data_IF_169268810907
#
_entry.id   IF_169268810907
#
_cell.length_a   1.000
_cell.length_b   1.000
_cell.length_c   1.000
_cell.angle_alpha   90.00
_cell.angle_beta   90.00
_cell.angle_gamma   90.00
#
_symmetry.space_group_name_H-M   'P 1'
#
loop_
_entity.id
_entity.type
_entity.pdbx_description
1 polymer ?
#
# COMPACT_ATOMS: atom_id res chain seq x y z
N UNK A 1 36.62 18.86 16.96
CA UNK A 1 35.29 18.54 17.27
C UNK A 1 34.48 18.69 15.44
N UNK A 2 35.23 17.32 15.12
CA UNK A 2 34.33 17.22 14.24
C UNK A 2 33.81 15.64 13.68
N UNK A 3 34.26 14.88 15.10
CA UNK A 3 33.58 13.67 15.09
C UNK A 3 32.08 13.84 15.37
N UNK A 4 32.18 14.80 16.30
CA UNK A 4 30.27 14.38 16.97
C UNK A 4 29.56 15.00 16.15
N UNK A 5 29.53 15.59 15.16
CA UNK A 5 28.59 16.25 13.99
C UNK A 5 28.11 15.33 12.94
N UNK A 6 29.53 14.52 12.96
CA UNK A 6 28.87 12.85 11.99
C UNK A 6 27.74 12.11 12.59
N UNK A 7 28.12 11.88 14.33
CA UNK A 7 27.37 11.30 14.89
C UNK A 7 25.71 11.61 15.15
N UNK A 8 25.54 13.22 15.41
CA UNK A 8 24.35 13.62 15.16
C UNK A 8 23.79 13.84 13.45
N UNK A 9 24.45 13.30 12.59
CA UNK A 9 23.96 13.01 10.89
C UNK A 9 23.95 12.05 11.24
N UNK A 10 24.07 10.96 11.64
CA UNK A 10 23.88 9.30 11.74
C UNK A 10 22.68 8.73 12.79
N UNK A 11 22.45 9.82 13.51
CA UNK A 11 21.21 9.81 14.63
C UNK A 11 19.98 10.31 14.13
N UNK A 12 20.25 11.55 12.91
CA UNK A 12 18.90 11.49 12.20
C UNK A 12 18.50 11.25 11.05
N UNK A 13 19.10 10.44 10.56
CA UNK A 13 18.99 9.16 9.49
C UNK A 13 18.30 7.49 9.86
N UNK A 14 18.55 7.95 10.90
CA UNK A 14 16.75 6.62 11.59
C UNK A 14 15.33 7.18 10.79
N UNK A 15 15.32 6.89 9.58
CA UNK A 15 13.98 7.06 9.11
C UNK A 15 13.25 6.31 10.53
N UNK A 16 12.43 6.82 11.38
CA UNK A 16 11.43 6.41 11.88
C UNK A 16 9.93 5.65 11.06
N UNK A 17 10.51 4.04 11.18
CA UNK A 17 9.21 3.37 10.10
C UNK A 17 7.97 3.63 10.62
N UNK A 18 7.28 4.32 10.01
CA UNK A 18 6.10 5.28 9.88
C UNK A 18 4.99 3.95 9.81
N UNK A 19 5.09 3.16 9.06
CA UNK A 19 4.95 1.95 8.80
C UNK A 19 5.11 1.18 8.80
N UNK A 20 4.73 -0.08 9.39
CA UNK A 20 4.89 -1.58 9.96
C UNK A 20 4.13 -2.33 8.47
N UNK A 21 4.88 -3.64 8.52
CA UNK A 21 4.18 -4.76 7.54
C UNK A 21 2.85 -4.90 7.59
N UNK A 22 2.53 -5.15 9.32
CA UNK A 22 1.49 -5.58 9.51
C UNK A 22 -0.01 -4.58 9.56
N UNK A 23 0.91 -3.15 9.70
CA UNK A 23 0.07 -1.55 9.73
C UNK A 23 -0.18 -1.85 7.91
N UNK A 24 0.57 -2.06 6.89
CA UNK A 24 0.22 -1.82 5.65
C UNK A 24 -0.80 -2.74 5.18
N UNK A 25 -0.57 -4.14 5.48
CA UNK A 25 -1.57 -4.89 5.29
C UNK A 25 -3.01 -4.95 5.61
N UNK A 26 -3.11 -3.82 6.89
CA UNK A 26 -4.51 -3.61 7.55
C UNK A 26 -4.86 -2.17 6.49
N UNK A 27 -4.44 -1.47 6.05
CA UNK A 27 -4.51 -0.50 5.06
C UNK A 27 -5.35 -1.10 3.59
N UNK A 28 -4.40 -2.13 3.17
CA UNK A 28 -4.77 -2.67 2.01
C UNK A 28 -5.89 -3.53 2.18
N UNK A 29 -6.29 -4.11 3.58
CA UNK A 29 -7.71 -4.45 3.64
C UNK A 29 -8.46 -3.37 3.53
N UNK A 30 -8.15 -2.18 4.51
CA UNK A 30 -9.05 -1.56 4.65
C UNK A 30 -9.75 -0.64 3.35
N UNK A 31 -8.98 -0.55 2.37
CA UNK A 31 -8.81 0.42 1.54
C UNK A 31 -8.97 -0.08 -0.10
N UNK A 32 -8.82 -1.44 -0.36
CA UNK A 32 -8.84 -1.82 -2.02
C UNK A 32 -10.04 -2.77 -1.28
N UNK A 33 -10.71 -3.01 -1.02
CA UNK A 33 -12.49 -4.02 -0.45
C UNK A 33 -13.08 -2.72 -1.30
N UNK A 34 -12.69 -1.47 -1.26
CA UNK A 34 -13.73 -0.97 -1.92
C UNK A 34 -13.78 -0.40 -3.68
N UNK A 35 -14.38 -1.84 -4.22
CA UNK A 35 -13.98 -1.85 -5.43
C UNK A 35 -14.47 -0.46 -6.97
N UNK A 36 -14.98 0.52 -6.31
CA UNK A 36 -15.65 1.56 -6.85
C UNK A 36 -14.28 2.31 -7.30
N UNK A 37 -12.93 2.10 -6.30
CA UNK A 37 -11.71 3.05 -6.15
C UNK A 37 -10.79 2.63 -7.40
N UNK A 38 -10.85 1.42 -7.40
CA UNK A 38 -9.95 0.55 -8.07
C UNK A 38 -9.71 -0.11 -9.52
N UNK A 39 -10.73 1.54 -9.94
CA UNK A 39 -10.50 1.23 -11.85
C UNK A 39 -9.23 1.09 -12.24
N UNK A 40 -8.36 -0.01 -12.76
CA UNK A 40 -7.76 -0.34 -13.29
C UNK A 40 -7.05 0.67 -14.38
N UNK A 41 -7.70 1.63 -14.68
CA UNK A 41 -7.52 2.10 -16.13
C UNK A 41 -6.78 3.73 -15.43
N UNK A 42 -6.07 3.77 -14.40
CA UNK A 42 -5.18 5.05 -14.04
C UNK A 42 -6.04 6.12 -13.64
N UNK A 43 -5.68 7.20 -12.36
CA UNK A 43 -6.37 8.05 -12.09
C UNK A 43 -7.48 9.03 -12.88
N UNK A 44 -8.25 8.36 -12.95
CA UNK A 44 -9.38 9.86 -13.13
C UNK A 44 -9.90 10.44 -11.98
N UNK A 45 -8.96 11.40 -11.96
CA UNK A 45 -9.61 12.77 -11.76
C UNK A 45 -10.14 13.01 -10.36
N UNK A 46 -9.25 13.65 -9.41
CA UNK A 46 -9.47 14.55 -8.90
C UNK A 46 -11.29 14.75 -8.89
N UNK A 47 -12.24 14.64 -7.69
CA UNK A 47 -12.92 15.00 -7.66
C UNK A 47 -12.99 15.06 -5.78
N UNK A 48 -11.91 16.17 -5.82
CA UNK A 48 -12.03 16.79 -4.27
C UNK A 48 -13.10 17.68 -4.75
N UNK A 49 -14.01 18.16 -3.31
CA UNK A 49 -15.44 18.92 -3.30
C UNK A 49 -16.65 18.12 -3.05
N UNK A 50 -17.02 17.76 -2.00
CA UNK A 50 -18.36 18.17 -1.85
C UNK A 50 -18.24 18.46 -0.03
N UNK A 51 -19.22 19.29 0.07
CA UNK A 51 -18.76 20.21 1.87
C UNK A 51 -19.75 19.21 2.75
N UNK A 52 -19.04 19.32 4.06
CA UNK A 52 -19.93 18.50 5.06
C UNK A 52 -21.02 18.90 5.50
N UNK A 53 -22.26 18.18 6.54
CA UNK A 53 -22.02 18.82 7.52
C UNK A 53 -22.37 17.33 8.63
N UNK A 54 -21.90 17.41 9.56
CA UNK A 54 -22.56 16.47 10.71
C UNK A 54 -20.73 16.60 11.55
N UNK A 55 -20.93 17.23 13.11
CA UNK A 55 -19.94 17.48 14.28
C UNK A 55 -19.83 16.25 14.57
N UNK A 56 -19.42 15.16 14.42
CA UNK A 56 -18.92 14.06 14.95
C UNK A 56 -17.38 14.23 15.52
N UNK A 57 -17.71 13.97 17.02
CA UNK A 57 -16.27 14.32 17.71
C UNK A 57 -15.53 13.65 17.34
N UNK A 58 -14.56 13.85 16.70
CA UNK A 58 -13.05 12.88 16.19
C UNK A 58 -12.76 11.77 17.08
N UNK A 59 -12.48 10.28 17.36
CA UNK A 59 -11.56 10.21 18.16
C UNK A 59 -10.39 9.90 17.42
N UNK A 60 -10.09 9.81 16.37
CA UNK A 60 -9.56 10.16 15.04
C UNK A 60 -9.92 10.93 14.39
N UNK A 61 -8.58 12.08 14.29
CA UNK A 61 -8.65 12.81 12.91
C UNK A 61 -8.82 12.29 11.47
N UNK A 62 -9.95 12.51 11.23
CA UNK A 62 -10.68 12.21 9.71
C UNK A 62 -9.43 12.89 8.92
N UNK A 63 -8.48 13.50 9.11
CA UNK A 63 -7.37 13.84 8.34
C UNK A 63 -6.33 12.85 8.23
N UNK A 64 -6.61 12.07 9.22
CA UNK A 64 -4.99 11.18 9.34
C UNK A 64 -5.36 9.87 8.26
N UNK A 65 -6.63 9.93 8.65
CA UNK A 65 -7.49 8.26 7.91
C UNK A 65 -7.30 8.81 5.85
N UNK A 66 -7.43 9.90 5.35
CA UNK A 66 -7.06 10.40 4.24
C UNK A 66 -6.11 10.02 3.36
N UNK A 67 -5.19 10.69 4.48
CA UNK A 67 -3.67 10.93 4.22
C UNK A 67 -3.11 9.51 3.90
N UNK A 68 -3.37 8.57 5.33
CA UNK A 68 -3.05 7.31 4.74
C UNK A 68 -3.56 6.48 3.36
N UNK A 69 -4.50 6.83 3.15
CA UNK A 69 -5.05 6.35 1.77
C UNK A 69 -4.28 7.00 0.76
N UNK A 70 -4.20 8.24 0.56
CA UNK A 70 -3.32 9.05 -0.30
C UNK A 70 -1.76 8.39 -0.48
N UNK A 71 -1.19 7.84 0.42
CA UNK A 71 0.24 7.54 0.88
C UNK A 71 0.45 6.21 0.40
N UNK A 72 -0.33 5.45 0.65
CA UNK A 72 -1.46 3.94 0.13
C UNK A 72 -1.39 4.00 -1.36
N UNK A 73 -2.23 4.68 -2.10
CA UNK A 73 -2.21 4.90 -3.30
C UNK A 73 -1.17 5.19 -4.13
N UNK A 74 -0.58 6.29 -3.67
CA UNK A 74 0.91 6.79 -4.05
C UNK A 74 1.74 5.75 -4.20
N UNK A 75 2.13 4.97 -3.07
CA UNK A 75 2.82 4.11 -2.97
C UNK A 75 2.39 3.11 -3.92
N UNK A 76 1.78 2.70 -3.97
CA UNK A 76 0.75 1.33 -5.38
C UNK A 76 1.30 1.90 -6.59
N UNK A 77 0.62 3.39 -7.23
CA UNK A 77 1.40 3.91 -8.26
C UNK A 77 2.78 3.10 -8.55
N UNK A 78 3.67 3.22 -7.27
CA UNK A 78 5.21 3.28 -7.58
C UNK A 78 5.97 2.18 -7.66
N UNK A 79 4.99 0.74 -7.25
CA UNK A 79 5.62 -0.36 -7.07
C UNK A 79 5.57 -0.98 -8.63
N UNK A 80 6.38 -2.04 -8.70
CA UNK A 80 6.41 -2.63 -10.15
C UNK A 80 4.84 -3.41 -10.22
N UNK A 81 4.41 -2.99 -11.79
CA UNK A 81 3.33 -3.06 -11.51
C UNK A 81 2.54 -4.93 -11.70
N UNK A 82 3.44 -6.06 -11.51
CA UNK A 82 2.82 -7.42 -11.41
C UNK A 82 2.75 -6.91 -9.96
N UNK A 83 2.99 -6.77 -8.97
CA UNK A 83 3.44 -6.42 -7.36
C UNK A 83 2.02 -5.73 -7.30
N UNK A 84 2.03 -4.77 -7.84
CA UNK A 84 0.53 -4.03 -7.44
C UNK A 84 -0.78 -5.12 -8.08
N UNK A 85 -0.97 -5.40 -8.96
CA UNK A 85 -1.53 -6.26 -9.91
C UNK A 85 -1.89 -7.46 -8.76
N UNK A 86 -0.53 -8.10 -7.96
CA UNK A 86 -0.96 -9.30 -7.63
C UNK A 86 -1.91 -8.64 -5.78
N UNK A 87 -1.10 -7.61 -5.30
CA UNK A 87 -1.90 -7.05 -4.49
C UNK A 87 -3.20 -6.46 -4.35
N UNK A 88 -3.84 -5.68 -5.70
CA UNK A 88 -5.29 -5.12 -5.79
C UNK A 88 -5.84 -7.09 -6.16
N UNK A 89 -5.34 -7.79 -6.72
CA UNK A 89 -6.76 -9.85 -6.98
C UNK A 89 -6.44 -9.94 -5.33
N UNK A 90 -5.54 -9.63 -4.00
CA UNK A 90 -5.52 -10.37 -3.30
C UNK A 90 -6.10 -10.03 -2.30
N UNK A 91 -6.43 -8.64 -2.63
CA UNK A 91 -6.95 -7.97 -0.82
C UNK A 91 -8.20 -6.69 -1.33
N UNK A 92 -8.19 -6.39 -3.11
CA UNK A 92 -9.51 -5.57 -3.10
C UNK A 92 -10.38 -7.03 -4.53
N UNK A 93 -10.35 -8.10 -4.52
CA UNK A 93 -10.83 -8.63 -4.76
C UNK A 93 -11.53 -9.98 -4.61
N UNK A 94 -12.98 -10.37 -4.91
CA UNK A 94 -13.63 -11.79 -4.24
C UNK A 94 -12.97 -12.60 -4.84
N UNK A 95 -11.78 -12.84 -4.81
CA UNK A 95 -11.36 -14.11 -5.85
C UNK A 95 -10.57 -14.97 -4.53
N UNK A 96 -10.82 -16.08 -4.95
CA UNK A 96 -10.38 -17.43 -4.33
C UNK A 96 -8.92 -17.30 -3.83
N UNK A 97 -8.30 -17.70 -3.51
CA UNK A 97 -6.61 -17.64 -3.55
C UNK A 97 -5.84 -18.75 -4.89
N UNK A 98 -7.01 -19.50 -4.87
CA UNK A 98 -6.69 -20.74 -5.91
C UNK A 98 -6.81 -20.02 -7.05
N UNK A 99 -7.66 -19.42 -7.31
CA UNK A 99 -8.31 -18.37 -8.34
C UNK A 99 -7.25 -17.04 -8.71
N UNK A 100 -6.12 -16.92 -8.12
CA UNK A 100 -5.57 -15.79 -7.57
C UNK A 100 -4.13 -16.78 -8.69
N UNK A 101 -3.74 -17.63 -7.74
CA UNK A 101 -3.05 -18.50 -8.31
C UNK A 101 -2.88 -18.87 -9.71
N UNK A 102 -4.11 -19.47 -9.91
CA UNK A 102 -4.37 -20.53 -11.29
C UNK A 102 -4.20 -18.93 -12.18
N UNK A 103 -4.89 -17.99 -12.09
CA UNK A 103 -4.57 -16.45 -13.23
C UNK A 103 -3.22 -16.36 -13.39
N UNK A 104 -1.95 -16.09 -12.16
CA UNK A 104 -1.02 -15.73 -12.64
C UNK A 104 -0.28 -16.93 -13.04
N UNK A 105 -0.45 -18.13 -12.55
CA UNK A 105 -0.05 -19.66 -13.37
C UNK A 105 -0.38 -19.36 -15.12
N UNK A 106 -1.42 -18.71 -15.46
CA UNK A 106 -1.62 -18.81 -17.40
C UNK A 106 -0.42 -17.63 -17.49
N UNK A 107 -0.39 -16.93 -16.81
CA UNK A 107 0.79 -16.00 -17.28
C UNK A 107 2.05 -16.26 -17.50
N UNK A 108 2.49 -17.25 -16.17
CA UNK A 108 3.96 -17.63 -16.10
C UNK A 108 3.36 -19.43 -15.71
N UNK A 109 3.36 -20.07 -17.30
CA UNK A 109 3.95 -21.25 -16.17
C UNK A 109 4.07 -22.33 -15.96
N UNK A 110 5.40 -21.79 -15.63
CA UNK A 110 6.32 -22.47 -15.04
C UNK A 110 6.08 -21.89 -12.84
N UNK A 111 5.22 -21.24 -12.90
CA UNK A 111 4.95 -20.73 -11.53
C UNK A 111 4.56 -21.56 -10.40
N UNK A 112 4.90 -21.90 -9.17
CA UNK A 112 3.95 -22.61 -8.27
C UNK A 112 3.41 -21.89 -7.33
N UNK A 113 2.65 -22.67 -6.89
CA UNK A 113 1.77 -21.64 -5.57
C UNK A 113 2.50 -20.99 -4.70
N UNK A 114 3.86 -21.91 -3.94
CA UNK A 114 4.76 -20.94 -3.34
C UNK A 114 5.23 -19.84 -3.52
N UNK A 115 5.62 -19.85 -4.86
CA UNK A 115 6.20 -18.41 -5.62
C UNK A 115 5.39 -17.32 -5.34
N UNK A 116 3.81 -17.51 -6.27
CA UNK A 116 3.14 -16.80 -5.45
C UNK A 116 2.79 -16.15 -4.22
N UNK A 117 2.76 -17.27 -3.26
CA UNK A 117 2.68 -16.32 -1.76
C UNK A 117 3.75 -15.31 -1.62
N UNK A 118 5.40 -16.25 -2.09
CA UNK A 118 7.02 -15.46 -1.80
C UNK A 118 6.72 -13.67 -2.39
N UNK A 119 5.96 -13.72 -3.80
CA UNK A 119 5.54 -12.76 -4.00
C UNK A 119 4.50 -11.89 -3.47
N UNK A 120 3.52 -12.27 -3.39
CA UNK A 120 2.82 -11.38 -2.12
C UNK A 120 3.40 -10.89 -1.12
N UNK A 121 3.78 -11.63 -0.43
CA UNK A 121 5.05 -11.18 0.92
C UNK A 121 6.25 -10.05 0.33
N UNK A 122 6.85 -9.86 -0.60
CA UNK A 122 7.87 -9.63 -1.29
C UNK A 122 7.03 -7.86 -1.43
N UNK A 123 5.97 -8.08 -2.25
CA UNK A 123 5.04 -6.90 -2.48
C UNK A 123 4.67 -6.34 -1.30
N UNK A 124 4.48 -6.78 -0.64
CA UNK A 124 4.05 -6.27 0.55
C UNK A 124 5.43 -5.53 1.45
N UNK A 125 6.36 -6.28 1.59
CA UNK A 125 7.65 -5.09 1.60
C UNK A 125 7.89 -4.30 1.01
N UNK A 126 8.27 -4.13 -0.43
CA UNK A 126 8.06 -3.36 -1.57
C UNK A 126 7.26 -2.25 -0.98
N UNK A 127 5.88 -2.23 -1.05
CA UNK A 127 4.90 -1.22 -0.65
C UNK A 127 5.14 -0.34 0.26
N UNK A 128 5.72 -1.47 1.87
CA UNK A 128 6.04 -0.90 3.17
C UNK A 128 7.26 0.53 3.28
N UNK A 129 8.16 -0.25 2.11
CA UNK A 129 9.50 0.72 2.19
C UNK A 129 8.78 1.73 1.07
N UNK A 130 8.04 1.76 0.15
CA UNK A 130 7.58 3.08 -0.62
C UNK A 130 7.06 3.92 0.18
N UNK A 131 6.05 3.25 0.94
CA UNK A 131 5.46 4.04 2.10
C UNK A 131 6.12 4.87 3.45
N UNK A 132 7.16 4.23 3.68
CA UNK A 132 7.96 4.86 4.81
C UNK A 132 8.57 6.08 3.83
N UNK A 133 9.22 6.00 2.65
CA UNK A 133 10.24 6.80 1.64
C UNK A 133 9.10 8.01 1.22
N UNK A 134 7.79 7.94 1.39
CA UNK A 134 6.92 9.04 0.85
C UNK A 134 6.75 10.06 2.20
N UNK A 135 7.26 9.60 3.28
CA UNK A 135 7.74 10.96 4.36
C UNK A 135 8.88 11.89 4.27
#
# INVERSE_FOLDING_TARGET
MMLAALAKEAVVYMEQERYTVAQVEALLVKHLHRREELDLRGPRSLRLLARPPVQVTPRYSVHDSVLEKADLFRALSRIPSHYRRLLILWYGSDWSTDRIVAWFQKQFPRLHRRTVFRWREQAVLVLTRHMNRNH
#
